data_IF_828856183440
#
_entry.id   IF_828856183440
#
_cell.length_a   1.000
_cell.length_b   1.000
_cell.length_c   1.000
_cell.angle_alpha   90.00
_cell.angle_beta   90.00
_cell.angle_gamma   90.00
#
_symmetry.space_group_name_H-M   'P 1'
#
loop_
_entity.id
_entity.type
_entity.pdbx_description
1 polymer ?
#
# COMPACT_ATOMS: atom_id res chain seq x y z
N UNK A 1 15.30 9.01 -7.81
CA UNK A 1 14.97 7.76 -7.10
C UNK A 1 14.17 7.98 -6.07
N UNK A 2 13.25 7.92 -5.60
CA UNK A 2 12.56 7.95 -3.94
C UNK A 2 12.12 6.89 -3.29
N UNK A 3 12.90 6.42 -2.14
CA UNK A 3 12.52 5.56 -1.94
C UNK A 3 11.22 5.63 -0.62
N UNK A 4 10.23 4.53 -0.20
CA UNK A 4 9.66 5.28 0.67
C UNK A 4 9.31 3.62 1.65
N UNK A 5 9.18 3.32 3.04
CA UNK A 5 8.97 2.44 3.31
C UNK A 5 7.02 2.88 3.36
N UNK A 6 6.57 1.39 2.84
CA UNK A 6 5.19 0.95 2.72
C UNK A 6 4.66 -0.16 3.38
N UNK A 7 3.54 -0.35 4.19
CA UNK A 7 2.74 -1.43 4.67
C UNK A 7 2.34 -2.18 3.08
N UNK A 8 1.75 -3.22 3.00
CA UNK A 8 1.52 -3.80 1.86
C UNK A 8 1.07 -4.93 2.23
N UNK A 9 -0.07 -5.85 1.01
CA UNK A 9 -0.26 -6.73 1.16
C UNK A 9 -0.10 -7.83 -0.34
N UNK A 10 0.08 -8.95 -0.15
CA UNK A 10 0.25 -9.54 -0.97
C UNK A 10 -1.38 -10.46 -1.90
N UNK A 11 -1.68 -10.25 -2.58
CA UNK A 11 -3.28 -10.85 -3.33
C UNK A 11 -2.92 -12.35 -3.89
N UNK A 12 -4.30 -12.93 -3.57
CA UNK A 12 -4.02 -14.61 -4.36
C UNK A 12 -4.12 -14.39 -6.01
N UNK A 13 -4.23 -13.32 -6.91
CA UNK A 13 -3.60 -13.39 -7.60
C UNK A 13 -2.43 -12.56 -8.41
N UNK A 14 -1.82 -12.47 -7.39
CA UNK A 14 -0.17 -12.11 -7.48
C UNK A 14 -0.45 -10.44 -7.46
N UNK A 15 -0.82 -9.69 -7.42
CA UNK A 15 -1.07 -8.08 -7.10
C UNK A 15 -0.25 -7.84 -5.89
N UNK A 16 0.33 -6.81 -5.47
CA UNK A 16 0.91 -6.21 -4.33
C UNK A 16 -0.32 -4.97 -4.10
N UNK A 17 -1.04 -5.00 -3.21
CA UNK A 17 -1.94 -3.51 -2.58
C UNK A 17 -0.86 -2.53 -1.87
N UNK A 18 -0.96 -1.44 -2.15
CA UNK A 18 -0.16 -0.73 -1.58
C UNK A 18 -1.27 0.53 -1.02
N UNK A 19 -1.46 1.29 0.27
CA UNK A 19 -2.40 2.39 0.09
C UNK A 19 -1.55 3.86 -0.09
N UNK A 20 -2.07 4.79 -0.48
CA UNK A 20 -1.55 6.51 -0.01
C UNK A 20 -2.51 7.36 -0.50
N UNK A 21 -1.70 8.60 0.29
CA UNK A 21 -2.46 10.03 -0.03
C UNK A 21 -2.05 10.20 -0.99
N UNK A 22 -3.30 10.94 -2.16
CA UNK A 22 -3.07 11.62 -3.03
C UNK A 22 -2.23 13.03 -3.42
N UNK A 23 -2.02 13.56 -2.24
CA UNK A 23 -1.11 14.63 -2.06
C UNK A 23 0.37 14.21 -2.04
N UNK A 24 0.91 13.36 -1.74
CA UNK A 24 2.17 12.92 -1.76
C UNK A 24 3.12 12.35 -2.67
N UNK A 25 4.37 12.76 -2.14
CA UNK A 25 5.35 12.95 -3.68
C UNK A 25 5.04 11.71 -4.25
N UNK A 26 5.10 10.68 -3.84
CA UNK A 26 5.17 9.05 -4.30
C UNK A 26 4.49 9.24 -5.68
N UNK A 27 2.80 9.36 -5.03
CA UNK A 27 1.48 9.50 -5.94
C UNK A 27 2.20 10.38 -7.45
N UNK A 28 2.87 11.48 -7.06
CA UNK A 28 2.80 12.66 -8.34
C UNK A 28 3.79 11.46 -9.21
N UNK A 29 4.56 11.03 -8.38
CA UNK A 29 6.20 10.34 -9.04
C UNK A 29 5.19 9.10 -9.98
N UNK A 30 4.10 8.33 -9.28
CA UNK A 30 3.72 7.10 -10.09
C UNK A 30 2.54 7.82 -11.14
N UNK A 31 1.91 8.68 -11.30
CA UNK A 31 1.43 9.60 -12.21
C UNK A 31 2.40 9.70 -13.36
N UNK A 32 3.47 10.30 -13.01
CA UNK A 32 4.31 10.20 -13.83
C UNK A 32 4.94 9.48 -14.58
N UNK A 33 5.00 8.25 -13.58
CA UNK A 33 5.69 7.30 -14.48
C UNK A 33 5.83 6.09 -13.43
N UNK A 34 4.64 5.04 -14.59
CA UNK A 34 4.21 4.27 -13.32
C UNK A 34 5.15 2.99 -12.34
N UNK A 35 6.11 3.36 -13.07
CA UNK A 35 7.23 1.68 -13.39
C UNK A 35 8.18 2.29 -11.89
N UNK A 36 8.22 1.50 -11.13
CA UNK A 36 8.18 0.95 -9.59
C UNK A 36 9.04 -0.14 -9.23
N UNK A 37 10.03 -0.59 -8.11
CA UNK A 37 10.57 -1.41 -7.66
C UNK A 37 9.56 -1.34 -5.94
N UNK A 38 9.48 -2.71 -5.65
CA UNK A 38 9.40 -3.30 -4.11
C UNK A 38 9.98 -3.59 -3.83
N UNK A 39 10.93 -3.62 -2.90
CA UNK A 39 11.96 -4.63 -2.23
C UNK A 39 11.35 -4.98 -0.92
N UNK A 40 11.03 -5.82 -0.55
CA UNK A 40 11.08 -6.70 1.21
C UNK A 40 12.37 -7.54 1.25
N UNK A 41 12.45 -7.00 2.80
CA UNK A 41 13.88 -7.91 3.29
C UNK A 41 13.49 -8.58 4.66
N UNK A 42 13.95 -9.38 4.75
CA UNK A 42 13.87 -10.50 6.23
C UNK A 42 15.51 -11.01 6.51
N UNK A 43 15.56 -10.37 7.79
CA UNK A 43 17.33 -10.37 8.53
C UNK A 43 18.21 -10.04 6.83
N UNK A 44 18.82 -11.50 6.37
CA UNK A 44 19.89 -11.41 5.18
C UNK A 44 19.38 -11.79 4.32
N UNK A 45 17.72 -11.76 3.58
CA UNK A 45 17.13 -12.56 2.89
C UNK A 45 16.55 -11.21 2.32
N UNK A 46 15.98 -11.34 0.51
CA UNK A 46 14.99 -10.10 0.20
C UNK A 46 15.11 -10.79 -1.20
N UNK A 47 13.56 -9.91 -1.33
CA UNK A 47 12.50 -10.29 -2.32
C UNK A 47 12.67 -8.79 -3.05
N UNK A 48 12.99 -8.24 -4.34
CA UNK A 48 12.73 -7.53 -5.53
C UNK A 48 11.49 -7.89 -6.56
N UNK A 49 10.44 -6.92 -6.54
CA UNK A 49 9.37 -7.29 -7.39
C UNK A 49 9.40 -5.51 -8.34
N UNK A 50 9.36 -5.89 -9.88
CA UNK A 50 9.61 -4.60 -10.62
C UNK A 50 8.78 -4.79 -10.96
N UNK A 51 7.52 -3.68 -11.42
CA UNK A 51 6.43 -3.76 -12.23
C UNK A 51 5.98 -2.16 -12.52
N UNK A 52 4.73 -2.09 -13.02
CA UNK A 52 3.90 -0.69 -13.18
C UNK A 52 2.79 -0.77 -11.84
N UNK A 53 2.51 -0.01 -11.89
CA UNK A 53 1.36 0.40 -10.35
C UNK A 53 0.36 1.20 -11.58
N UNK A 54 -0.49 0.59 -10.60
CA UNK A 54 -1.88 1.48 -11.67
C UNK A 54 -2.95 1.71 -10.43
N UNK A 55 -2.96 3.25 -9.93
CA UNK A 55 -3.56 3.82 -9.26
C UNK A 55 -5.37 3.51 -9.62
N UNK A 56 -5.87 2.86 -8.17
CA UNK A 56 -7.72 3.04 -7.84
C UNK A 56 -7.86 3.90 -6.84
N UNK A 57 -8.78 4.59 -7.68
CA UNK A 57 -10.12 6.05 -7.10
C UNK A 57 -10.73 5.53 -6.61
N UNK A 58 -11.47 4.10 -6.92
CA UNK A 58 -12.97 3.83 -6.57
C UNK A 58 -13.25 3.66 -5.31
N UNK A 59 -13.79 4.40 -4.55
CA UNK A 59 -13.95 4.73 -3.31
C UNK A 59 -14.71 2.89 -2.31
N UNK A 60 -14.76 2.52 -3.45
CA UNK A 60 -15.73 0.58 -2.54
C UNK A 60 -14.26 -0.12 -2.94
N UNK A 61 -13.69 0.30 -3.71
CA UNK A 61 -12.35 -0.80 -3.74
C UNK A 61 -11.53 -0.40 -2.90
N UNK A 62 -10.99 0.97 -2.84
CA UNK A 62 -9.97 1.75 -1.90
C UNK A 62 -10.30 1.63 -0.29
N UNK A 63 -11.23 1.19 0.33
CA UNK A 63 -12.17 1.06 1.47
C UNK A 63 -11.86 -0.20 1.70
N UNK A 64 -11.96 -1.18 0.95
CA UNK A 64 -12.45 -2.66 1.48
C UNK A 64 -10.86 -2.71 1.42
N UNK A 65 -9.90 -2.31 0.25
CA UNK A 65 -8.06 -3.13 0.73
C UNK A 65 -7.69 -2.17 1.23
N UNK A 66 -8.38 -0.55 1.81
CA UNK A 66 -7.30 -0.77 2.98
C UNK A 66 -7.45 -0.79 4.54
N UNK A 67 -8.99 -1.50 4.31
CA UNK A 67 -9.56 -2.51 5.80
C UNK A 67 -8.97 -3.38 5.71
N UNK A 68 -8.72 -4.32 5.08
CA UNK A 68 -7.78 -5.30 4.81
C UNK A 68 -6.77 -5.10 5.06
N UNK A 69 -5.84 -3.83 4.85
CA UNK A 69 -4.28 -3.99 5.37
C UNK A 69 -4.30 -3.38 6.57
N UNK A 70 -5.70 -2.74 7.30
CA UNK A 70 -5.23 -2.42 8.38
C UNK A 70 -5.36 -3.36 9.50
N UNK A 71 -6.11 -4.59 9.02
CA UNK A 71 -6.19 -6.01 9.76
C UNK A 71 -5.05 -6.79 9.56
N UNK A 72 -4.34 -6.40 8.76
CA UNK A 72 -3.00 -7.26 8.76
C UNK A 72 -1.79 -6.93 9.29
N UNK A 73 -1.59 -5.80 10.05
CA UNK A 73 -0.46 -4.83 10.34
C UNK A 73 -0.98 -4.17 12.05
N UNK A 74 -2.05 -4.67 12.38
CA UNK A 74 -2.69 -3.79 13.96
C UNK A 74 -3.53 -4.93 14.39
N UNK A 75 -3.49 -5.87 15.09
CA UNK A 75 -4.07 -6.60 15.81
C UNK A 75 -4.81 -5.77 16.60
N UNK A 76 -4.86 -4.95 17.56
CA UNK A 76 -5.58 -4.24 18.36
C UNK A 76 -6.72 -3.59 17.77
N UNK A 77 -7.74 -3.75 18.15
CA UNK A 77 -9.40 -3.97 17.81
C UNK A 77 -9.49 -2.35 17.72
N UNK A 78 -9.36 -1.97 18.94
CA UNK A 78 -9.41 -0.18 19.43
C UNK A 78 -8.43 0.53 18.58
N UNK A 79 -7.40 -0.18 17.88
CA UNK A 79 -6.50 0.92 17.31
C UNK A 79 -6.77 0.49 16.23
N UNK A 80 -7.46 -0.59 15.34
CA UNK A 80 -7.87 -0.31 14.21
C UNK A 80 -8.94 0.26 13.77
N UNK A 81 -10.32 0.38 14.77
CA UNK A 81 -11.31 1.30 14.63
C UNK A 81 -10.40 2.78 14.98
N UNK A 82 -9.84 3.42 15.40
CA UNK A 82 -9.08 5.04 15.44
C UNK A 82 -8.32 4.71 14.25
N UNK A 83 -7.91 3.90 13.79
CA UNK A 83 -6.70 4.20 12.11
C UNK A 83 -7.69 4.19 11.48
N UNK A 84 -8.54 3.17 11.29
CA UNK A 84 -10.16 3.30 9.97
C UNK A 84 -10.48 4.54 10.36
N UNK A 85 -11.17 5.24 11.14
CA UNK A 85 -11.76 6.23 11.16
C UNK A 85 -11.00 7.59 11.11
N UNK A 86 -9.76 7.75 11.08
CA UNK A 86 -8.41 8.58 10.83
C UNK A 86 -8.28 8.79 9.56
N UNK A 87 -7.75 7.43 8.41
CA UNK A 87 -7.70 7.38 6.90
C UNK A 87 -8.71 7.05 6.24
N UNK A 88 -9.74 6.69 6.44
CA UNK A 88 -11.28 5.98 5.15
C UNK A 88 -11.78 6.67 4.54
N UNK A 89 -11.12 8.14 4.76
CA UNK A 89 -12.17 9.24 4.37
C UNK A 89 -11.50 9.31 3.17
#
# INVERSE_FOLDING_TARGET
>A
MHLTPMWYLFDDDGRIILNSQEHLQKVKNIRRNPHASICIVEGTRYISITGSIKLIDEQASVRRDFERLVEHYIEDEATREQYTATFAE
#
